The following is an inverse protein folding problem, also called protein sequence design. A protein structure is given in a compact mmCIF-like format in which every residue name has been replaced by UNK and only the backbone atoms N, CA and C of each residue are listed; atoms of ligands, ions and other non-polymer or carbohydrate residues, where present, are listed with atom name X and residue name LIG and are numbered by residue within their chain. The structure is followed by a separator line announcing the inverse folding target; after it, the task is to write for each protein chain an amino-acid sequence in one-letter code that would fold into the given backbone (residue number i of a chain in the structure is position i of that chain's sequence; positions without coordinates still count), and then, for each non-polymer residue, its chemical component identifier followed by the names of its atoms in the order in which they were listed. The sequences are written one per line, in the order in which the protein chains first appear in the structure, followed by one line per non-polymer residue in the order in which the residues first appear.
data_IF_444676092349
#
_entry.id   IF_444676092349
#
_cell.length_a   1.000
_cell.length_b   1.000
_cell.length_c   1.000
_cell.angle_alpha   90.00
_cell.angle_beta   90.00
_cell.angle_gamma   90.00
#
_symmetry.space_group_name_H-M   'P 1'
#
loop_
_entity.id
_entity.type
_entity.pdbx_description
1 polymer ?
#
# COMPACT_ATOMS: atom_id res chain seq x y z
N UNK A 1 7.03 67.08 -41.68
CA UNK A 1 7.25 65.82 -41.88
C UNK A 1 8.34 65.36 -41.38
N UNK A 2 8.06 64.44 -40.15
CA UNK A 2 8.90 64.30 -39.40
C UNK A 2 8.12 62.27 -38.97
N UNK A 3 8.96 61.47 -39.81
CA UNK A 3 8.68 60.30 -39.77
C UNK A 3 9.12 59.46 -37.95
N UNK A 4 8.31 59.47 -37.34
CA UNK A 4 8.06 58.79 -36.39
C UNK A 4 8.36 57.39 -36.23
N UNK A 5 9.56 57.04 -36.56
CA UNK A 5 9.35 54.93 -36.81
C UNK A 5 9.10 54.83 -35.16
N UNK A 6 8.45 53.86 -34.77
CA UNK A 6 7.68 53.24 -33.63
C UNK A 6 8.52 52.43 -33.41
N UNK A 7 9.69 51.74 -33.04
CA UNK A 7 10.19 50.47 -32.86
C UNK A 7 9.37 49.81 -32.10
N UNK A 8 8.89 49.22 -32.63
CA UNK A 8 8.20 48.31 -31.39
C UNK A 8 9.16 47.34 -30.65
N UNK A 9 8.76 47.25 -29.18
CA UNK A 9 9.49 46.55 -28.34
C UNK A 9 9.37 44.97 -28.81
N UNK A 10 10.36 45.03 -29.76
CA UNK A 10 10.56 43.36 -30.04
C UNK A 10 10.91 42.26 -28.86
N UNK A 11 9.64 41.88 -28.55
CA UNK A 11 8.93 40.93 -27.28
C UNK A 11 9.65 39.20 -28.09
N UNK A 12 10.73 39.21 -27.46
CA UNK A 12 11.62 38.42 -27.75
C UNK A 12 11.15 36.78 -26.80
N UNK A 13 10.09 36.13 -28.01
CA UNK A 13 9.33 35.02 -27.19
C UNK A 13 10.40 33.79 -27.22
N UNK A 14 10.82 33.92 -25.97
CA UNK A 14 12.23 33.24 -25.69
C UNK A 14 10.69 31.60 -25.73
N UNK A 15 11.00 30.42 -27.01
CA UNK A 15 11.19 29.33 -26.98
C UNK A 15 11.49 28.75 -25.68
N UNK A 16 10.70 28.51 -24.79
CA UNK A 16 10.86 27.54 -23.68
C UNK A 16 11.43 26.25 -23.89
N UNK A 17 11.98 25.79 -23.40
CA UNK A 17 12.59 24.57 -23.50
C UNK A 17 11.64 23.66 -23.48
N UNK A 18 10.82 22.88 -24.64
CA UNK A 18 10.20 21.93 -23.54
C UNK A 18 10.67 20.89 -23.12
N UNK A 19 10.71 20.33 -22.06
CA UNK A 19 11.05 19.62 -21.29
C UNK A 19 11.03 18.12 -21.78
N UNK A 20 11.80 17.98 -22.56
CA UNK A 20 10.76 16.69 -23.24
C UNK A 20 12.50 15.66 -22.82
N UNK A 21 12.04 14.50 -21.53
CA UNK A 21 12.83 13.93 -21.71
C UNK A 21 13.36 12.75 -22.68
N UNK A 22 14.57 12.95 -23.37
CA UNK A 22 15.18 11.80 -24.22
C UNK A 22 14.81 11.00 -24.89
N UNK A 23 14.08 10.35 -25.29
CA UNK A 23 13.43 9.16 -25.87
C UNK A 23 14.73 7.99 -25.99
N UNK A 24 16.02 8.43 -25.91
CA UNK A 24 16.70 7.41 -25.13
C UNK A 24 17.00 7.25 -24.08
N UNK A 25 16.66 7.84 -22.83
CA UNK A 25 16.24 7.52 -21.95
C UNK A 25 15.80 6.22 -21.30
N UNK A 26 14.57 6.29 -21.98
CA UNK A 26 13.51 5.46 -21.90
C UNK A 26 13.47 4.10 -22.64
N UNK A 27 14.59 3.92 -23.91
CA UNK A 27 14.63 3.24 -24.44
C UNK A 27 15.79 2.30 -23.75
N UNK A 28 16.66 2.82 -23.08
CA UNK A 28 17.53 2.25 -22.11
C UNK A 28 17.01 1.72 -21.05
N UNK A 29 16.47 2.50 -20.26
CA UNK A 29 15.29 1.96 -19.44
C UNK A 29 14.55 1.24 -19.47
N UNK A 30 13.64 0.88 -20.61
CA UNK A 30 13.31 -0.81 -21.13
C UNK A 30 14.18 -1.70 -21.08
N UNK A 31 15.24 -1.44 -22.28
CA UNK A 31 16.43 -2.49 -22.07
C UNK A 31 16.72 -2.75 -20.38
N UNK A 32 16.92 -2.45 -19.43
CA UNK A 32 17.51 -2.15 -18.41
C UNK A 32 16.51 -3.14 -17.35
N UNK A 33 14.57 -2.73 -17.30
CA UNK A 33 13.46 -3.90 -16.83
C UNK A 33 12.89 -5.19 -17.83
N UNK A 34 13.56 -5.41 -19.06
CA UNK A 34 13.34 -6.36 -19.59
C UNK A 34 14.55 -7.43 -19.13
N UNK A 35 15.44 -6.76 -18.90
CA UNK A 35 16.85 -7.72 -18.08
C UNK A 35 16.31 -8.10 -16.90
N UNK A 36 15.97 -6.99 -15.93
CA UNK A 36 15.29 -7.68 -14.46
C UNK A 36 14.06 -8.66 -14.79
N UNK A 37 13.42 -8.67 -15.69
CA UNK A 37 11.78 -9.63 -16.08
C UNK A 37 12.46 -10.73 -16.07
N UNK A 38 13.40 -10.67 -17.10
CA UNK A 38 14.09 -12.23 -17.47
C UNK A 38 15.19 -12.54 -15.62
N UNK A 39 15.97 -11.79 -14.74
CA UNK A 39 16.51 -11.90 -13.60
C UNK A 39 14.94 -12.58 -12.84
N UNK A 40 14.23 -12.06 -12.71
CA UNK A 40 12.71 -12.79 -12.29
C UNK A 40 12.59 -14.09 -12.43
N UNK A 41 12.46 -14.23 -13.64
CA UNK A 41 12.02 -15.53 -14.17
C UNK A 41 13.11 -16.45 -13.61
N UNK A 42 14.30 -16.16 -13.78
CA UNK A 42 15.77 -16.90 -13.83
C UNK A 42 15.59 -17.18 -12.09
N UNK A 43 15.42 -16.32 -11.16
CA UNK A 43 15.22 -16.77 -9.75
C UNK A 43 13.84 -17.57 -9.36
N UNK A 44 13.25 -17.32 -9.92
CA UNK A 44 11.89 -18.29 -9.62
C UNK A 44 12.52 -19.84 -10.29
N UNK A 45 13.16 -19.87 -10.80
CA UNK A 45 13.77 -21.62 -10.91
C UNK A 45 14.97 -22.10 -10.42
N UNK A 46 15.29 -21.24 -9.71
CA UNK A 46 16.18 -21.79 -8.32
C UNK A 46 15.48 -21.79 -7.44
N UNK A 47 15.66 -23.10 -6.74
CA UNK A 47 15.11 -23.28 -5.21
C UNK A 47 16.21 -22.97 -4.10
N UNK A 48 16.04 -21.89 -3.34
CA UNK A 48 16.84 -21.32 -2.37
C UNK A 48 17.08 -22.58 -0.87
N UNK A 49 17.81 -23.17 -0.34
CA UNK A 49 17.89 -24.32 0.74
C UNK A 49 16.70 -23.77 1.57
N UNK A 50 16.30 -24.12 2.36
CA UNK A 50 15.46 -23.71 3.50
C UNK A 50 16.48 -22.85 4.95
N UNK A 51 16.27 -22.51 5.42
CA UNK A 51 17.99 -21.30 6.22
C UNK A 51 16.76 -21.10 7.66
N UNK A 52 16.80 -22.72 8.39
CA UNK A 52 16.54 -22.58 9.62
C UNK A 52 14.98 -22.71 9.75
N UNK A 53 13.92 -21.56 10.38
CA UNK A 53 12.67 -21.97 10.46
C UNK A 53 12.31 -21.37 9.38
N UNK A 54 12.75 -20.45 8.43
CA UNK A 54 12.33 -19.83 7.06
C UNK A 54 12.20 -20.90 5.83
N UNK A 55 10.72 -21.32 5.55
CA UNK A 55 10.69 -22.33 4.42
C UNK A 55 11.53 -21.52 3.24
N UNK A 56 12.17 -22.48 2.63
CA UNK A 56 12.76 -21.67 1.15
C UNK A 56 11.89 -21.54 0.11
N UNK A 57 10.97 -21.61 -0.02
CA UNK A 57 9.60 -21.12 -0.75
C UNK A 57 9.46 -19.61 -0.61
N UNK A 58 9.74 -19.10 1.33
CA UNK A 58 9.40 -17.83 1.92
C UNK A 58 11.01 -16.63 1.08
N UNK A 59 11.72 -17.50 1.00
CA UNK A 59 13.28 -16.80 0.85
C UNK A 59 12.84 -16.29 -0.67
N UNK A 60 12.44 -17.01 -1.20
CA UNK A 60 12.34 -17.43 -3.37
C UNK A 60 11.48 -15.54 -2.94
N UNK A 61 10.56 -16.02 -2.82
CA UNK A 61 9.26 -14.68 -2.61
C UNK A 61 10.09 -13.77 -2.12
N UNK A 62 10.79 -13.36 -0.86
CA UNK A 62 11.25 -12.42 -0.36
C UNK A 62 12.61 -11.73 -1.28
N UNK A 63 13.42 -12.67 -2.28
CA UNK A 63 14.37 -12.43 -3.06
C UNK A 63 13.59 -12.16 -4.26
N UNK A 64 12.31 -12.35 -5.00
CA UNK A 64 11.35 -11.89 -5.93
C UNK A 64 10.40 -10.24 -5.78
N UNK A 65 10.16 -10.28 -4.72
CA UNK A 65 9.43 -8.90 -4.07
C UNK A 65 11.26 -8.13 -3.73
N UNK A 66 12.28 -7.91 -3.46
CA UNK A 66 13.51 -7.44 -3.76
C UNK A 66 13.92 -7.10 -5.22
N UNK A 67 14.39 -7.78 -6.13
CA UNK A 67 14.05 -7.45 -7.27
C UNK A 67 12.71 -6.65 -7.59
N UNK A 68 11.40 -7.09 -7.65
CA UNK A 68 10.36 -6.10 -7.83
C UNK A 68 10.47 -5.16 -7.05
N UNK A 69 11.07 -4.46 -5.86
CA UNK A 69 11.23 -3.13 -5.44
C UNK A 69 12.21 -2.25 -6.26
N UNK A 70 13.31 -3.36 -6.39
CA UNK A 70 13.88 -2.22 -7.21
C UNK A 70 13.83 -1.86 -9.04
N UNK A 71 13.11 -2.68 -9.65
CA UNK A 71 12.14 -2.29 -11.01
C UNK A 71 11.59 -1.31 -10.33
N UNK A 72 10.31 -1.67 -8.94
CA UNK A 72 10.03 -0.58 -9.01
C UNK A 72 10.19 1.29 -8.77
N UNK A 73 11.41 1.19 -8.05
CA UNK A 73 11.95 2.16 -8.19
C UNK A 73 12.65 2.66 -9.22
N UNK A 74 12.99 2.23 -10.41
CA UNK A 74 14.10 2.60 -12.07
C UNK A 74 12.18 3.16 -12.44
N UNK A 75 10.95 2.50 -12.86
CA UNK A 75 9.78 2.85 -12.92
C UNK A 75 9.69 4.45 -12.81
N UNK A 76 9.61 4.88 -11.14
CA UNK A 76 9.09 5.43 -10.80
C UNK A 76 9.78 7.03 -11.12
N UNK A 77 10.97 6.65 -10.89
CA UNK A 77 11.95 7.36 -11.06
C UNK A 77 12.67 7.91 -12.65
N UNK A 78 12.19 7.02 -13.21
CA UNK A 78 12.58 7.14 -14.72
C UNK A 78 11.49 7.51 -15.30
N UNK A 79 10.47 6.46 -15.82
CA UNK A 79 9.19 6.44 -16.68
C UNK A 79 8.49 7.33 -15.88
N UNK A 80 7.50 6.80 -14.45
CA UNK A 80 7.06 8.65 -14.02
C UNK A 80 7.97 9.92 -14.10
N UNK A 81 8.82 9.64 -14.39
CA UNK A 81 9.45 11.01 -14.45
C UNK A 81 10.10 12.17 -13.20
N UNK A 82 9.40 11.16 -12.00
CA UNK A 82 9.58 11.69 -10.42
C UNK A 82 10.91 12.51 -9.92
N UNK A 83 11.94 12.02 -10.34
CA UNK A 83 13.33 12.98 -10.61
C UNK A 83 13.21 14.38 -11.03
N UNK A 84 12.42 14.56 -12.06
CA UNK A 84 12.51 16.00 -13.10
C UNK A 84 11.57 16.63 -12.15
N UNK A 85 10.63 16.28 -11.69
CA UNK A 85 9.30 16.89 -11.23
C UNK A 85 9.71 17.74 -9.89
N UNK A 86 8.23 18.39 -9.89
CA UNK A 86 8.58 19.52 -8.96
C UNK A 86 8.66 18.85 -7.55
N UNK A 87 8.64 19.59 -6.11
CA UNK A 87 8.77 19.46 -4.85
C UNK A 87 8.27 18.61 -4.10
N UNK A 88 6.79 19.83 -4.61
CA UNK A 88 5.34 19.36 -4.40
C UNK A 88 4.73 17.87 -4.70
N UNK A 89 5.21 17.28 -6.17
CA UNK A 89 5.18 15.99 -6.67
C UNK A 89 5.76 15.16 -6.08
N UNK A 90 7.03 15.13 -5.59
CA UNK A 90 7.87 14.43 -4.46
C UNK A 90 7.30 13.73 -3.49
N UNK A 91 7.06 14.95 -2.77
CA UNK A 91 6.24 15.02 -1.29
C UNK A 91 5.09 13.53 -1.40
N UNK A 92 4.09 14.46 -2.50
CA UNK A 92 2.98 12.77 -2.88
C UNK A 92 3.38 11.66 -2.78
N UNK A 93 4.52 11.40 -3.62
CA UNK A 93 5.29 9.71 -3.84
C UNK A 93 5.54 9.38 -2.60
N UNK A 94 6.24 9.95 -1.48
CA UNK A 94 6.36 9.46 -0.42
C UNK A 94 5.41 9.78 0.54
N UNK A 95 3.99 10.19 0.88
CA UNK A 95 3.15 10.08 1.16
C UNK A 95 2.06 9.27 0.77
N UNK A 96 2.26 8.80 -0.56
CA UNK A 96 1.85 7.23 -1.05
C UNK A 96 2.69 6.46 -0.34
N UNK A 97 4.12 6.04 -0.51
CA UNK A 97 4.50 5.16 0.12
C UNK A 97 4.30 5.44 1.46
N UNK A 98 4.01 6.29 2.69
CA UNK A 98 3.80 6.26 3.86
C UNK A 98 2.43 5.40 4.11
N UNK A 99 1.13 5.86 2.85
CA UNK A 99 0.11 4.99 3.38
C UNK A 99 0.37 3.63 3.02
N UNK A 100 1.00 3.11 1.87
CA UNK A 100 1.00 2.17 1.87
C UNK A 100 1.99 1.21 3.11
N UNK A 101 2.61 1.49 3.68
CA UNK A 101 3.66 0.85 4.40
C UNK A 101 2.05 0.98 6.04
N UNK A 102 1.40 2.20 6.51
CA UNK A 102 0.26 1.81 6.94
C UNK A 102 -0.80 0.82 6.86
N UNK A 103 -1.17 0.82 5.16
CA UNK A 103 -2.01 -0.33 4.61
C UNK A 103 -1.32 -1.39 4.99
N UNK A 104 0.17 -2.28 4.99
CA UNK A 104 0.36 -3.27 5.44
C UNK A 104 0.04 -3.14 6.79
N UNK A 105 0.80 -2.38 7.79
CA UNK A 105 0.19 -2.26 9.07
C UNK A 105 -1.18 -2.56 9.80
N UNK A 106 -2.25 -2.35 8.88
CA UNK A 106 -3.59 -2.18 9.16
C UNK A 106 -3.80 -3.69 8.37
N UNK A 107 -3.72 -4.31 7.06
CA UNK A 107 -3.14 -5.22 7.05
C UNK A 107 -2.91 -6.81 8.34
N UNK A 108 -1.68 -6.38 9.05
CA UNK A 108 -0.97 -6.97 9.94
C UNK A 108 -2.23 -7.27 11.36
N UNK A 109 -2.64 -5.69 11.38
CA UNK A 109 -3.56 -5.90 12.26
C UNK A 109 -4.82 -6.41 12.13
N UNK A 110 -5.54 -6.92 10.96
CA UNK A 110 -6.61 -7.80 10.67
C UNK A 110 -5.97 -8.86 10.93
N UNK A 111 -4.69 -9.50 10.96
CA UNK A 111 -4.36 -11.09 10.34
C UNK A 111 -3.92 -10.88 12.01
N UNK A 112 -3.95 -10.32 13.04
CA UNK A 112 -3.36 -10.56 13.97
C UNK A 112 -4.79 -10.33 15.49
N UNK A 113 -6.13 -9.72 14.98
CA UNK A 113 -7.31 -9.91 15.39
C UNK A 113 -7.61 -11.35 15.95
N UNK A 114 -7.27 -12.39 15.10
CA UNK A 114 -7.57 -13.66 14.85
C UNK A 114 -7.02 -14.48 16.44
N UNK A 115 -5.88 -13.68 17.05
CA UNK A 115 -5.23 -14.69 17.69
C UNK A 115 -5.45 -14.12 19.12
N UNK A 116 -7.07 -12.84 19.41
CA UNK A 116 -7.59 -12.82 20.48
C UNK A 116 -8.13 -13.46 21.03
N UNK A 117 -8.30 -14.10 22.90
CA UNK A 117 -8.57 -15.01 23.52
C UNK A 117 -9.91 -15.10 23.93
N UNK A 118 -10.62 -13.67 23.37
CA UNK A 118 -11.60 -13.36 23.83
C UNK A 118 -12.41 -12.29 22.40
N UNK A 119 -12.87 -12.78 21.63
CA UNK A 119 -13.30 -12.14 20.53
C UNK A 119 -14.57 -11.51 20.82
N UNK A 120 -14.34 -9.76 20.84
CA UNK A 120 -15.03 -8.74 21.48
C UNK A 120 -15.68 -8.60 22.53
N UNK A 121 -16.22 -7.48 22.92
CA UNK A 121 -16.26 -6.23 24.19
C UNK A 121 -17.78 -7.17 24.91
N UNK A 122 -18.32 -8.51 24.61
CA UNK A 122 -19.63 -8.71 24.76
C UNK A 122 -18.65 -10.30 24.54
N UNK A 123 -18.52 -11.00 25.89
CA UNK A 123 -18.41 -12.41 26.01
C UNK A 123 -19.72 -13.38 26.60
N UNK A 124 -20.71 -12.56 27.25
CA UNK A 124 -21.90 -13.02 26.87
C UNK A 124 -23.31 -12.19 26.89
N UNK A 125 -24.04 -12.84 27.01
CA UNK A 125 -25.17 -12.17 26.58
C UNK A 125 -26.18 -12.32 27.55
N UNK A 126 -25.41 -12.55 28.71
CA UNK A 126 -25.61 -12.39 30.45
C UNK A 126 -25.91 -11.46 31.36
N UNK A 127 -26.80 -10.73 31.28
CA UNK A 127 -25.97 -9.32 32.31
C UNK A 127 -25.83 -9.89 33.98
N UNK A 128 -24.68 -9.48 34.14
CA UNK A 128 -24.34 -9.38 35.68
C UNK A 128 -25.17 -9.20 36.28
N UNK A 129 -26.62 -8.97 36.39
CA UNK A 129 -28.14 -8.78 37.49
C UNK A 129 -28.43 -10.22 36.79
N UNK A 130 -29.55 -10.59 37.68
CA UNK A 130 -30.50 -11.17 37.84
C UNK A 130 -32.08 -10.70 37.34
N UNK A 131 -32.10 -10.47 35.77
CA UNK A 131 -33.34 -9.45 35.41
C UNK A 131 -34.47 -10.05 36.01
N UNK A 132 -34.53 -11.10 37.21
CA UNK A 132 -36.11 -11.48 37.42
C UNK A 132 -35.39 -11.86 38.89
N UNK A 133 -35.73 -11.13 39.96
CA UNK A 133 -35.80 -12.11 41.26
C UNK A 133 -36.71 -13.06 41.65
N UNK A 134 -36.41 -13.75 41.53
CA UNK A 134 -37.17 -15.36 41.59
C UNK A 134 -37.66 -14.89 42.64
N UNK A 135 -38.83 -15.04 42.75
CA UNK A 135 -40.03 -15.17 43.81
C UNK A 135 -39.47 -16.75 44.94
N UNK A 136 -39.46 -16.31 46.04
CA UNK A 136 -38.38 -17.39 47.26
C UNK A 136 -38.99 -18.77 46.97
N UNK A 137 -38.31 -19.49 46.61
CA UNK A 137 -38.70 -20.46 46.29
C UNK A 137 -38.99 -21.86 45.25
N UNK A 138 -38.60 -21.19 44.18
CA UNK A 138 -38.41 -21.46 42.88
C UNK A 138 -36.92 -21.68 42.13
N UNK A 139 -36.88 -22.58 41.48
CA UNK A 139 -35.31 -22.75 40.77
C UNK A 139 -35.14 -21.68 39.88
N UNK A 140 -33.94 -21.12 40.20
CA UNK A 140 -33.81 -20.36 38.15
C UNK A 140 -33.81 -20.89 37.72
N UNK A 141 -34.90 -20.35 36.36
CA UNK A 141 -35.14 -20.08 35.38
C UNK A 141 -34.33 -20.01 34.59
N UNK A 142 -33.55 -21.38 33.54
CA UNK A 142 -32.94 -21.48 32.67
C UNK A 142 -32.55 -20.30 31.74
N UNK A 143 -31.27 -19.33 31.46
CA UNK A 143 -31.90 -18.22 30.41
C UNK A 143 -31.77 -18.52 29.10
N UNK A 144 -31.61 -20.09 28.94
CA UNK A 144 -32.18 -20.52 27.53
C UNK A 144 -33.54 -20.50 27.02
N UNK A 145 -34.33 -19.92 27.88
CA UNK A 145 -36.04 -20.49 27.35
C UNK A 145 -36.32 -18.75 26.82
N UNK A 146 -36.79 -18.74 25.84
CA UNK A 146 -36.76 -16.83 25.09
C UNK A 146 -38.58 -17.05 25.37
N UNK A 147 -38.58 -16.51 27.02
CA UNK A 147 -39.58 -15.99 27.81
C UNK A 147 -39.92 -14.78 27.08
N UNK A 148 -40.19 -14.50 25.72
CA UNK A 148 -41.20 -12.89 24.86
C UNK A 148 -42.59 -13.34 25.20
N UNK A 149 -42.87 -12.51 26.16
CA UNK A 149 -44.97 -12.50 26.30
C UNK A 149 -45.12 -12.01 24.84
N UNK A 150 -45.92 -13.28 23.92
CA UNK A 150 -46.57 -12.83 22.47
C UNK A 150 -47.62 -12.12 23.22
N UNK A 151 -47.17 -10.93 23.61
CA UNK A 151 -48.57 -9.51 23.54
C UNK A 151 -49.16 -9.53 21.61
#
# INVERSE_FOLDING_TARGET
MANHATTLPQDNHGHGEHHITSAWVLFRTLIMLLILMGVTIGASYIQLPSIGPISGTVINNLVALAIATVKAYIVITIFMGVKHQTTLTKIWVYAGFAVLVLLFGIFGDYWTRKFEPVSGWEKNGESAFPREFAPAGKPPVPNNVNLRPRG
#
